data_IF_005376239449
#
_entry.id   IF_005376239449
#
_cell.length_a   1.000
_cell.length_b   1.000
_cell.length_c   1.000
_cell.angle_alpha   90.00
_cell.angle_beta   90.00
_cell.angle_gamma   90.00
#
_symmetry.space_group_name_H-M   'P 1'
#
loop_
_entity.id
_entity.type
_entity.pdbx_description
1 polymer ?
#
# COMPACT_ATOMS: atom_id res chain seq x y z
N UNK A 1 -13.06 -20.64 7.46
CA UNK A 1 -13.41 -19.45 7.56
C UNK A 1 -11.88 -18.60 8.81
N UNK A 2 -11.14 -18.19 8.15
CA UNK A 2 -9.99 -17.58 8.27
C UNK A 2 -10.50 -16.80 9.99
N UNK A 3 -9.48 -16.62 10.13
CA UNK A 3 -9.77 -15.76 11.49
C UNK A 3 -9.16 -14.22 11.72
N UNK A 4 -10.43 -13.84 11.63
CA UNK A 4 -9.97 -12.36 11.36
C UNK A 4 -8.83 -11.97 12.58
N UNK A 5 -7.64 -11.31 12.07
CA UNK A 5 -6.46 -10.79 13.32
C UNK A 5 -7.03 -10.21 13.90
N UNK A 6 -7.00 -10.34 15.17
CA UNK A 6 -7.66 -8.99 16.16
C UNK A 6 -6.19 -8.00 15.87
N UNK A 7 -6.51 -6.33 15.74
CA UNK A 7 -6.42 -5.85 14.68
C UNK A 7 -4.89 -4.79 15.27
N UNK A 8 -3.95 -5.42 14.68
CA UNK A 8 -2.74 -5.05 14.91
C UNK A 8 -2.61 -3.89 15.39
N UNK A 9 -2.11 -2.55 15.44
CA UNK A 9 -1.64 -1.30 15.53
C UNK A 9 -0.29 -1.24 14.38
N UNK A 10 -1.20 -0.27 13.28
CA UNK A 10 -0.12 -0.17 12.45
C UNK A 10 0.99 0.76 13.03
N UNK A 11 1.96 0.36 12.92
CA UNK A 11 3.16 0.86 13.19
C UNK A 11 3.66 1.82 13.06
N UNK A 12 4.07 2.98 13.32
CA UNK A 12 4.83 4.65 12.52
C UNK A 12 5.76 4.10 11.71
N UNK A 13 6.90 3.36 11.79
CA UNK A 13 7.69 2.80 11.31
C UNK A 13 7.19 2.25 10.33
N UNK A 14 6.34 2.56 8.90
CA UNK A 14 6.68 1.36 8.20
C UNK A 14 7.28 1.20 7.33
N UNK A 15 7.60 0.06 6.81
CA UNK A 15 8.41 -1.13 6.20
C UNK A 15 8.24 -2.01 5.58
N UNK A 16 7.99 -1.60 4.30
CA UNK A 16 7.85 -3.51 3.26
C UNK A 16 9.25 -3.55 2.74
N UNK A 17 8.95 -5.13 2.95
CA UNK A 17 9.84 -6.03 2.36
C UNK A 17 9.72 -5.92 0.78
N UNK A 18 10.61 -5.95 0.10
CA UNK A 18 10.52 -5.64 -1.51
C UNK A 18 10.39 -7.01 -2.12
N UNK A 19 11.27 -8.12 -1.67
CA UNK A 19 10.19 -9.49 -2.31
C UNK A 19 9.11 -10.24 -1.52
N UNK A 20 8.81 -9.49 -0.92
CA UNK A 20 7.13 -9.95 -0.39
C UNK A 20 6.18 -9.32 -1.86
N UNK A 21 6.22 -8.19 -2.88
CA UNK A 21 5.45 -7.73 -3.23
C UNK A 21 4.84 -7.98 -4.40
N UNK A 22 3.77 -7.56 -4.65
CA UNK A 22 3.45 -8.71 -6.45
C UNK A 22 4.42 -7.49 -7.09
N UNK A 23 4.44 -8.34 -8.39
CA UNK A 23 5.50 -7.24 -9.32
C UNK A 23 4.30 -7.16 -10.67
N UNK A 24 3.43 -7.89 -11.07
CA UNK A 24 1.89 -7.50 -11.75
C UNK A 24 1.49 -6.07 -11.33
N UNK A 25 1.34 -5.98 -9.85
CA UNK A 25 0.28 -5.18 -9.08
C UNK A 25 0.59 -3.69 -9.06
N UNK A 26 -0.14 -3.00 -9.48
CA UNK A 26 0.40 -1.64 -9.38
C UNK A 26 -0.21 -0.83 -8.08
N UNK A 27 -1.44 -1.83 -7.46
CA UNK A 27 -2.43 -1.28 -6.36
C UNK A 27 -3.29 -2.68 -5.76
N UNK A 28 -2.41 -2.80 -4.25
CA UNK A 28 -2.96 -3.55 -3.35
C UNK A 28 -3.31 -3.43 -1.98
N UNK A 29 -4.11 -4.21 -1.00
CA UNK A 29 -4.36 -4.26 0.25
C UNK A 29 -3.22 -5.36 0.95
N UNK A 30 -3.12 -4.77 2.49
CA UNK A 30 -2.41 -5.72 3.53
C UNK A 30 -3.79 -6.58 3.95
N UNK A 31 -3.68 -7.91 3.78
CA UNK A 31 -4.63 -8.66 4.90
C UNK A 31 -4.86 -8.08 5.76
N UNK A 32 -3.55 -8.20 7.19
CA UNK A 32 -3.96 -7.48 8.29
C UNK A 32 -4.64 -6.07 8.86
N UNK A 33 -4.03 -5.44 7.83
CA UNK A 33 -4.70 -4.04 7.65
C UNK A 33 -5.01 -3.52 6.57
N UNK A 34 -6.70 -3.66 6.28
CA UNK A 34 -7.05 -3.74 5.08
C UNK A 34 -7.84 -2.32 4.79
N UNK A 35 -7.26 -1.22 5.69
CA UNK A 35 -7.84 0.22 5.48
C UNK A 35 -6.35 0.20 4.91
N UNK A 36 -5.18 0.21 4.79
CA UNK A 36 -3.79 0.64 4.20
C UNK A 36 -3.86 0.28 2.91
N UNK A 37 -3.55 0.90 1.63
CA UNK A 37 -3.55 0.44 0.12
C UNK A 37 -2.59 0.71 0.11
N UNK A 38 -1.33 0.07 -0.65
CA UNK A 38 0.02 0.47 -0.83
C UNK A 38 -0.12 0.24 -3.01
N UNK A 39 0.49 1.31 -3.30
CA UNK A 39 0.62 1.36 -4.97
C UNK A 39 2.75 1.71 -5.42
N UNK A 40 2.55 1.44 -6.28
CA UNK A 40 3.62 1.35 -7.20
C UNK A 40 3.97 3.27 -7.41
N UNK A 41 4.85 3.78 -7.73
CA UNK A 41 5.29 4.99 -7.96
C UNK A 41 4.37 5.04 -9.33
N UNK A 42 4.67 4.08 -10.52
CA UNK A 42 4.27 4.59 -11.87
C UNK A 42 2.15 5.21 -11.56
N UNK A 43 2.22 3.97 -10.49
CA UNK A 43 0.51 4.19 -10.41
C UNK A 43 0.49 5.60 -10.09
N UNK A 44 1.07 5.97 -9.17
CA UNK A 44 0.92 7.68 -8.57
C UNK A 44 1.25 8.57 -9.50
N UNK A 45 1.95 8.39 -10.44
CA UNK A 45 2.36 9.20 -11.59
C UNK A 45 1.16 8.93 -12.58
N UNK A 46 0.74 8.51 -12.75
CA UNK A 46 -0.43 7.86 -13.75
C UNK A 46 -1.54 8.75 -13.00
N UNK A 47 -1.73 8.38 -11.94
CA UNK A 47 -2.97 9.34 -11.44
C UNK A 47 -2.71 10.97 -11.67
N UNK A 48 -1.93 11.31 -11.03
CA UNK A 48 -1.29 12.91 -11.33
C UNK A 48 -0.86 13.25 -12.51
N UNK A 49 -0.95 12.52 -13.75
CA UNK A 49 -1.28 13.10 -14.76
C UNK A 49 -2.36 12.79 -15.59
N UNK A 50 -3.25 11.92 -14.80
CA UNK A 50 -4.83 11.98 -15.14
C UNK A 50 -5.72 13.21 -14.31
N UNK A 51 -4.85 13.95 -13.37
CA UNK A 51 -5.64 15.05 -12.46
C UNK A 51 -6.44 14.51 -11.46
N UNK A 52 -6.35 13.09 -11.49
CA UNK A 52 -7.45 12.52 -10.32
C UNK A 52 -7.29 12.81 -8.59
N UNK A 53 -8.29 13.59 -8.26
CA UNK A 53 -8.37 14.32 -6.89
C UNK A 53 -8.77 13.53 -5.82
N UNK A 54 -9.07 13.72 -4.94
CA UNK A 54 -9.41 12.85 -3.49
C UNK A 54 -8.33 12.17 -3.26
N UNK A 55 -7.06 11.73 -3.55
CA UNK A 55 -5.88 11.01 -3.27
C UNK A 55 -4.33 11.65 -2.70
N UNK A 56 -4.07 11.24 -1.29
CA UNK A 56 -3.27 11.93 -0.72
C UNK A 56 -2.01 10.80 -0.90
N UNK A 57 -0.31 10.99 -1.59
CA UNK A 57 0.24 9.80 -1.49
C UNK A 57 1.29 9.98 -0.66
N UNK A 58 1.41 9.13 0.80
CA UNK A 58 2.90 9.40 1.16
C UNK A 58 4.02 8.12 0.97
N UNK A 59 5.32 8.29 0.70
CA UNK A 59 6.10 7.70 0.45
C UNK A 59 6.35 6.67 1.42
N UNK A 60 6.46 5.31 1.14
CA UNK A 60 6.36 4.27 2.02
C UNK A 60 8.02 3.66 1.39
N UNK A 61 8.92 3.56 3.01
CA UNK A 61 10.29 2.76 2.48
C UNK A 61 9.95 1.71 2.21
N UNK A 62 10.76 0.67 1.60
CA UNK A 62 10.40 -0.61 1.05
C UNK A 62 12.48 -1.23 1.00
N UNK A 63 12.84 -2.60 1.68
CA UNK A 63 14.05 -2.81 2.16
C UNK A 63 14.32 -3.88 1.13
#
# INVERSE_FOLDING_TARGET
>A
MPARSAGIPLSKDLLLDATTLPTELDLFRLEDFPTVVVCTKRFVEACQRLGLDGLVFAPLPVR
#
